data_IF_893670299704
#
_entry.id   IF_893670299704
#
_cell.length_a   1.000
_cell.length_b   1.000
_cell.length_c   1.000
_cell.angle_alpha   90.00
_cell.angle_beta   90.00
_cell.angle_gamma   90.00
#
_symmetry.space_group_name_H-M   'P 1'
#
loop_
_entity.id
_entity.type
_entity.pdbx_description
1 polymer ?
#
# COMPACT_ATOMS: atom_id res chain seq x y z
N UNK A 1 12.69 20.77 22.97
CA UNK A 1 14.31 21.28 22.59
C UNK A 1 13.29 21.98 21.31
N UNK A 2 13.69 23.01 21.10
CA UNK A 2 13.61 23.90 19.85
C UNK A 2 14.70 23.19 19.00
N UNK A 3 14.33 22.54 17.70
CA UNK A 3 15.37 22.07 16.90
C UNK A 3 14.87 22.47 15.71
N UNK A 4 15.97 22.63 14.45
CA UNK A 4 15.86 22.79 13.24
C UNK A 4 16.16 21.45 12.36
N UNK A 5 15.08 20.82 12.09
CA UNK A 5 15.30 19.54 11.03
C UNK A 5 16.00 19.50 9.71
N UNK A 6 16.58 18.42 9.47
CA UNK A 6 17.51 18.19 8.61
C UNK A 6 16.51 18.76 7.02
N UNK A 7 15.68 18.11 7.21
CA UNK A 7 14.58 18.45 5.78
C UNK A 7 14.83 20.35 5.68
N UNK A 8 14.21 20.96 6.61
CA UNK A 8 14.48 22.10 6.53
C UNK A 8 16.19 22.94 6.24
N UNK A 9 17.31 22.23 6.25
CA UNK A 9 18.13 22.55 6.19
C UNK A 9 18.56 22.84 5.16
N UNK A 10 18.17 21.64 4.35
CA UNK A 10 18.16 21.40 2.48
C UNK A 10 17.54 22.02 2.04
N UNK A 11 16.13 22.62 2.26
CA UNK A 11 15.10 23.84 1.80
C UNK A 11 15.96 24.84 2.26
N UNK A 12 16.33 25.66 2.87
CA UNK A 12 16.44 26.87 3.28
C UNK A 12 17.97 27.07 3.21
N UNK A 13 18.91 26.26 2.70
CA UNK A 13 20.53 26.15 3.25
C UNK A 13 21.31 27.61 3.05
N UNK A 14 20.99 27.82 1.98
CA UNK A 14 21.41 29.05 1.43
C UNK A 14 20.94 30.56 2.93
N UNK A 15 19.90 30.49 3.38
CA UNK A 15 19.42 31.94 4.13
C UNK A 15 19.83 31.44 5.20
N UNK A 16 20.55 29.92 5.66
CA UNK A 16 20.65 29.27 7.19
C UNK A 16 22.25 29.32 7.00
N UNK A 17 22.77 28.95 6.18
CA UNK A 17 24.40 29.56 6.17
C UNK A 17 24.76 30.65 7.05
N UNK A 18 26.18 30.22 7.84
CA UNK A 18 26.66 31.09 8.87
C UNK A 18 25.42 30.98 10.22
N UNK A 19 24.27 30.73 10.35
CA UNK A 19 23.86 30.49 11.09
C UNK A 19 23.76 29.66 11.98
N UNK A 20 23.42 29.74 13.48
CA UNK A 20 23.70 28.73 14.41
C UNK A 20 22.40 27.83 14.74
N UNK A 21 22.42 26.44 14.60
CA UNK A 21 20.98 26.40 15.05
C UNK A 21 21.36 24.56 15.50
N UNK A 22 20.22 24.34 16.36
CA UNK A 22 20.39 22.61 16.71
C UNK A 22 20.02 21.89 16.24
N UNK A 23 20.07 20.64 15.79
CA UNK A 23 19.66 19.27 15.16
C UNK A 23 19.74 18.57 16.24
N UNK A 24 18.55 17.55 15.90
CA UNK A 24 18.49 16.50 17.21
C UNK A 24 18.00 15.32 15.82
N UNK A 25 19.17 13.65 16.10
CA UNK A 25 18.55 12.74 15.52
C UNK A 25 19.61 11.56 15.65
N UNK A 26 19.45 10.56 14.82
CA UNK A 26 20.31 8.90 15.34
C UNK A 26 21.83 9.43 14.34
N UNK A 27 22.60 9.10 15.16
CA UNK A 27 24.35 8.17 14.37
C UNK A 27 23.30 7.21 13.28
N UNK A 28 24.32 7.78 12.22
CA UNK A 28 23.92 6.63 11.19
C UNK A 28 25.80 6.08 10.83
N UNK A 29 26.84 7.08 10.94
CA UNK A 29 28.20 7.07 11.44
C UNK A 29 28.84 7.87 12.23
N UNK A 30 30.19 7.47 12.58
CA UNK A 30 30.98 8.42 13.08
C UNK A 30 32.60 7.82 12.66
N UNK A 31 33.29 8.98 12.19
CA UNK A 31 34.71 8.88 11.91
C UNK A 31 35.43 9.57 12.27
N UNK A 32 36.58 9.59 13.37
CA UNK A 32 37.78 10.11 13.88
C UNK A 32 38.67 10.04 13.44
N UNK A 33 39.05 11.30 13.22
CA UNK A 33 40.82 11.63 12.63
C UNK A 33 41.57 12.04 13.52
N UNK A 34 41.22 12.10 14.93
CA UNK A 34 41.99 12.76 15.79
C UNK A 34 41.75 13.96 16.56
N UNK A 35 42.15 14.21 15.14
CA UNK A 35 41.60 16.20 15.75
C UNK A 35 40.76 16.18 15.48
N UNK A 36 39.70 15.70 14.48
CA UNK A 36 38.92 16.38 14.66
C UNK A 36 38.13 15.25 13.67
N UNK A 37 37.08 14.94 13.46
CA UNK A 37 35.83 13.75 13.00
C UNK A 37 34.69 14.17 12.55
N UNK A 38 33.90 13.23 11.87
CA UNK A 38 32.38 13.36 11.38
C UNK A 38 31.45 12.44 12.15
N UNK A 39 30.05 13.29 12.25
CA UNK A 39 28.95 12.18 12.24
C UNK A 39 28.11 12.65 11.55
N UNK A 40 27.57 11.67 10.90
CA UNK A 40 26.64 11.17 10.00
C UNK A 40 25.27 11.11 10.78
N UNK A 41 24.50 12.21 11.06
CA UNK A 41 23.18 12.25 11.70
C UNK A 41 21.95 12.39 10.62
N UNK A 42 21.06 11.70 11.55
CA UNK A 42 19.71 11.26 10.40
C UNK A 42 18.78 11.91 11.51
N UNK A 43 17.89 12.71 11.73
CA UNK A 43 16.53 12.98 12.46
C UNK A 43 15.01 12.19 11.99
N UNK A 44 15.04 11.69 10.72
CA UNK A 44 13.96 11.00 10.37
C UNK A 44 12.94 12.40 8.91
N UNK A 45 13.33 13.45 9.17
CA UNK A 45 12.66 14.14 8.45
C UNK A 45 12.61 14.40 7.23
N UNK A 46 13.82 14.19 6.50
CA UNK A 46 13.94 13.67 5.18
C UNK A 46 15.12 12.08 4.93
N UNK A 47 15.11 11.74 3.53
CA UNK A 47 15.87 10.66 3.56
C UNK A 47 17.13 11.26 3.66
N UNK A 48 17.79 12.42 3.30
CA UNK A 48 19.05 12.64 3.40
C UNK A 48 19.68 12.89 4.98
N UNK A 49 21.29 12.42 4.85
CA UNK A 49 21.40 12.92 6.55
C UNK A 49 22.24 14.01 6.92
N UNK A 50 22.70 14.37 7.29
CA UNK A 50 23.31 15.61 7.92
C UNK A 50 24.96 15.37 8.50
N UNK A 51 26.04 15.97 7.71
CA UNK A 51 27.22 15.59 8.08
C UNK A 51 27.59 16.74 9.24
N UNK A 52 27.77 16.24 10.38
CA UNK A 52 28.33 17.14 11.44
C UNK A 52 29.86 16.85 11.83
N UNK A 53 30.33 18.04 11.45
CA UNK A 53 31.76 17.95 11.72
C UNK A 53 31.99 18.53 13.04
N UNK A 54 32.80 17.54 13.75
CA UNK A 54 33.23 17.78 15.22
C UNK A 54 34.76 18.26 15.50
N UNK A 55 35.12 18.99 15.85
CA UNK A 55 36.55 19.41 16.24
C UNK A 55 37.31 19.49 18.06
N UNK A 56 38.39 19.10 18.14
CA UNK A 56 38.81 18.14 19.25
C UNK A 56 38.79 19.32 20.06
N UNK A 57 39.28 20.63 19.62
CA UNK A 57 39.64 21.95 20.23
C UNK A 57 38.21 22.85 20.69
N UNK A 58 37.13 22.31 20.04
CA UNK A 58 35.91 22.79 20.20
C UNK A 58 34.86 22.27 21.62
N UNK A 59 34.86 20.42 21.38
CA UNK A 59 34.05 19.97 21.85
C UNK A 59 35.17 19.52 23.20
N UNK A 60 34.58 19.73 24.79
CA UNK A 60 35.46 18.97 26.12
C UNK A 60 34.85 17.85 25.72
N UNK A 61 34.11 16.87 24.86
CA UNK A 61 33.44 15.28 25.15
C UNK A 61 34.03 14.97 23.98
N UNK A 62 34.96 15.56 22.97
CA UNK A 62 35.27 15.13 21.78
C UNK A 62 35.29 13.24 21.74
N UNK A 63 35.69 13.17 22.46
CA UNK A 63 36.13 11.30 22.60
C UNK A 63 34.74 10.38 23.39
N UNK A 64 34.14 10.81 24.07
CA UNK A 64 32.54 10.62 24.29
C UNK A 64 32.03 10.38 22.97
N UNK A 65 32.15 11.39 22.13
CA UNK A 65 31.01 11.09 20.77
C UNK A 65 32.23 10.63 19.58
N UNK A 66 33.36 10.34 19.50
CA UNK A 66 33.93 9.34 18.62
C UNK A 66 33.60 8.43 19.01
N UNK A 67 33.32 7.54 20.15
CA UNK A 67 33.53 6.13 20.42
C UNK A 67 31.84 5.88 21.11
N UNK A 68 30.71 6.99 19.63
CA UNK A 68 29.57 6.73 19.77
C UNK A 68 28.94 5.26 19.05
N UNK A 69 28.30 4.16 19.29
CA UNK A 69 27.83 3.48 18.02
C UNK A 69 26.55 3.99 17.46
N UNK A 70 26.12 3.16 16.16
CA UNK A 70 25.32 3.35 15.13
C UNK A 70 23.84 3.63 16.39
N UNK A 71 23.04 4.54 15.58
CA UNK A 71 21.95 5.05 16.40
C UNK A 71 21.80 5.35 17.63
N UNK A 72 23.32 5.91 18.44
CA UNK A 72 22.89 6.56 19.76
C UNK A 72 22.14 8.34 19.10
N UNK A 73 21.47 8.53 20.07
CA UNK A 73 20.95 9.83 19.82
C UNK A 73 21.27 10.72 20.68
N UNK A 74 21.49 11.84 19.29
CA UNK A 74 22.59 13.29 19.64
C UNK A 74 21.50 14.50 19.69
N UNK A 75 22.10 15.35 20.16
CA UNK A 75 21.61 16.59 20.36
C UNK A 75 22.81 17.65 19.70
N UNK A 76 22.87 18.09 18.18
CA UNK A 76 23.87 18.99 17.89
C UNK A 76 24.02 20.44 17.84
N UNK A 77 24.49 21.08 18.37
CA UNK A 77 24.45 22.59 18.10
C UNK A 77 25.77 23.33 17.10
N UNK A 78 25.38 23.59 16.34
CA UNK A 78 26.49 24.47 15.94
C UNK A 78 26.41 25.33 14.58
N UNK A 79 27.11 25.60 13.48
CA UNK A 79 27.31 26.52 12.66
C UNK A 79 26.96 26.03 11.44
N UNK A 80 26.09 26.27 10.88
CA UNK A 80 25.49 25.83 9.05
C UNK A 80 26.55 26.64 8.15
N UNK A 81 27.53 25.48 7.49
CA UNK A 81 28.69 25.99 7.04
C UNK A 81 28.52 25.45 5.32
N UNK A 82 28.44 26.40 4.42
CA UNK A 82 27.67 25.79 2.97
C UNK A 82 29.53 25.52 2.39
N UNK A 83 29.19 24.36 2.02
CA UNK A 83 29.91 23.49 0.78
C UNK A 83 29.64 23.31 -0.44
N UNK A 84 29.52 24.58 -1.31
CA UNK A 84 29.22 24.08 -2.81
C UNK A 84 29.95 23.43 -3.59
N UNK A 85 31.02 23.24 -3.26
CA UNK A 85 32.52 22.34 -3.63
C UNK A 85 32.35 20.86 -3.30
N UNK A 86 31.67 20.35 -1.98
CA UNK A 86 31.18 19.05 -1.19
C UNK A 86 29.87 18.30 -2.08
N UNK A 87 30.04 17.24 -2.13
CA UNK A 87 29.16 16.27 -2.20
C UNK A 87 27.46 16.52 -1.51
N UNK A 88 27.84 17.26 -0.65
CA UNK A 88 26.74 17.99 0.18
C UNK A 88 27.17 19.16 0.13
N UNK A 89 25.77 19.84 0.53
CA UNK A 89 25.52 21.34 -0.14
C UNK A 89 25.73 22.30 1.33
N UNK A 90 25.95 21.64 2.32
CA UNK A 90 26.34 22.31 3.41
C UNK A 90 26.69 20.64 4.75
N UNK A 91 27.21 21.47 5.94
CA UNK A 91 27.68 20.55 6.91
C UNK A 91 27.53 21.17 8.09
N UNK A 92 27.13 20.79 9.25
CA UNK A 92 26.93 21.59 10.49
C UNK A 92 28.09 21.51 11.50
N UNK A 93 28.43 22.79 11.76
CA UNK A 93 30.04 22.62 12.39
C UNK A 93 29.55 23.01 14.20
N UNK A 94 30.02 21.92 14.57
CA UNK A 94 29.39 21.77 15.99
C UNK A 94 30.24 22.32 16.78
N UNK A 95 29.07 23.23 17.70
CA UNK A 95 30.20 23.87 18.82
C UNK A 95 29.64 23.30 20.24
N UNK A 96 28.58 22.42 20.56
CA UNK A 96 28.35 21.22 21.31
C UNK A 96 27.59 20.39 20.58
N UNK A 97 27.80 19.33 20.85
CA UNK A 97 27.13 17.70 21.03
C UNK A 97 26.45 17.01 22.13
N UNK A 98 25.14 17.41 22.71
CA UNK A 98 25.19 16.18 23.91
C UNK A 98 24.75 14.66 23.25
N UNK A 99 24.76 13.54 24.12
CA UNK A 99 24.42 12.48 24.30
C UNK A 99 23.13 12.17 24.49
N UNK A 100 21.84 11.77 23.88
CA UNK A 100 20.51 11.92 24.67
C UNK A 100 20.71 10.49 25.07
N UNK A 101 21.17 9.86 23.92
CA UNK A 101 20.67 8.12 24.53
C UNK A 101 21.63 7.37 23.84
N UNK A 102 22.43 6.55 24.34
CA UNK A 102 23.64 6.01 24.16
C UNK A 102 22.96 4.79 23.21
N UNK A 103 23.67 3.81 22.46
CA UNK A 103 23.04 2.53 21.82
C UNK A 103 24.09 1.51 22.40
N UNK A 104 23.25 0.38 23.02
CA UNK A 104 24.31 -0.46 23.49
C UNK A 104 25.42 -1.07 22.42
N UNK A 105 26.54 -1.75 22.48
CA UNK A 105 27.20 -2.71 21.77
C UNK A 105 26.83 -3.84 20.97
N UNK A 106 25.57 -4.54 21.51
CA UNK A 106 24.75 -5.42 20.89
C UNK A 106 23.56 -4.89 19.61
N UNK A 107 23.75 -3.61 19.65
CA UNK A 107 22.80 -3.42 18.48
C UNK A 107 22.98 -3.83 17.19
N UNK A 108 21.78 -5.04 16.78
CA UNK A 108 21.86 -5.51 15.96
C UNK A 108 21.87 -5.31 14.51
N UNK A 109 21.77 -4.29 14.51
CA UNK A 109 21.79 -2.85 12.83
C UNK A 109 23.02 -2.73 12.31
N UNK A 110 24.21 -3.23 12.29
CA UNK A 110 25.33 -2.38 12.55
C UNK A 110 25.76 -2.25 10.95
N UNK A 111 26.98 -1.07 11.01
CA UNK A 111 27.11 -0.92 9.45
C UNK A 111 27.08 -1.79 8.11
N UNK A 112 27.43 -3.35 8.52
CA UNK A 112 27.16 -4.36 7.62
C UNK A 112 25.59 -4.35 6.77
N UNK A 113 25.86 -4.70 5.52
CA UNK A 113 24.45 -4.80 5.10
C UNK A 113 23.56 -5.91 5.63
N UNK A 114 22.31 -5.81 6.10
CA UNK A 114 21.78 -6.65 6.94
C UNK A 114 20.66 -7.29 5.67
N UNK A 115 20.39 -8.54 5.48
CA UNK A 115 19.37 -8.82 4.45
C UNK A 115 18.03 -9.15 5.04
N UNK A 116 16.96 -8.84 4.20
CA UNK A 116 15.83 -8.89 3.97
C UNK A 116 14.92 -9.61 5.45
N UNK A 117 15.51 -11.13 5.18
CA UNK A 117 14.67 -11.77 5.67
C UNK A 117 15.65 -12.16 7.44
N UNK A 118 16.00 -11.60 7.73
CA UNK A 118 17.23 -10.90 9.07
C UNK A 118 16.15 -9.89 9.69
N UNK A 119 15.79 -8.90 8.77
CA UNK A 119 15.10 -7.52 9.08
C UNK A 119 13.92 -7.68 9.30
N UNK A 120 13.37 -8.81 8.77
CA UNK A 120 12.02 -9.05 9.29
C UNK A 120 11.96 -9.99 10.33
N UNK A 121 13.13 -10.13 10.89
CA UNK A 121 13.13 -10.82 12.64
C UNK A 121 13.17 -9.48 13.48
N UNK A 122 13.29 -7.94 12.64
CA UNK A 122 13.71 -7.18 13.51
C UNK A 122 13.32 -5.61 13.18
N UNK A 123 12.04 -6.34 13.29
CA UNK A 123 10.63 -5.58 12.65
C UNK A 123 10.61 -3.65 13.21
N UNK A 124 10.68 -3.97 14.59
CA UNK A 124 10.95 -2.81 15.53
C UNK A 124 12.03 -1.62 14.99
N UNK A 125 13.08 -2.31 14.37
CA UNK A 125 14.27 -1.18 14.15
C UNK A 125 15.03 -1.13 12.34
N UNK A 126 14.35 -1.99 12.16
CA UNK A 126 13.93 -2.03 10.65
C UNK A 126 13.90 -1.05 9.88
N UNK A 127 13.05 0.30 10.66
CA UNK A 127 12.35 1.44 9.72
C UNK A 127 13.95 2.36 10.49
N UNK A 128 14.71 2.38 10.55
CA UNK A 128 16.49 2.35 10.76
C UNK A 128 17.29 2.66 9.55
N UNK A 129 17.02 1.52 8.82
CA UNK A 129 17.79 1.32 7.50
C UNK A 129 17.23 2.23 6.74
N UNK A 130 17.93 2.33 5.40
CA UNK A 130 17.74 3.43 4.73
C UNK A 130 16.72 2.61 3.44
N UNK A 131 16.44 1.58 3.68
CA UNK A 131 15.51 0.43 2.93
C UNK A 131 14.26 0.88 3.31
N UNK A 132 13.93 0.65 4.22
CA UNK A 132 12.45 0.78 5.14
C UNK A 132 12.12 2.00 5.16
N UNK A 133 13.02 3.05 5.41
CA UNK A 133 13.12 4.55 5.52
C UNK A 133 12.38 5.00 4.46
N UNK A 134 12.72 4.58 3.04
CA UNK A 134 12.58 4.66 1.66
C UNK A 134 11.33 3.87 1.58
N UNK A 135 10.78 3.10 1.83
CA UNK A 135 9.51 2.46 1.93
C UNK A 135 8.80 2.87 2.24
N UNK A 136 8.40 3.63 3.49
CA UNK A 136 7.61 4.09 4.94
C UNK A 136 7.43 5.31 4.41
N UNK A 137 8.37 5.78 3.68
CA UNK A 137 8.35 7.40 3.62
C UNK A 137 7.60 7.80 2.45
N UNK A 138 8.03 6.97 1.31
CA UNK A 138 7.22 6.35 -0.02
C UNK A 138 5.41 6.01 0.56
N UNK A 139 5.20 4.96 1.22
CA UNK A 139 3.91 4.23 1.90
C UNK A 139 3.28 5.68 2.25
N UNK A 140 3.88 6.78 3.02
CA UNK A 140 3.05 7.96 3.61
C UNK A 140 2.84 9.20 2.45
N UNK A 141 3.69 9.45 1.48
CA UNK A 141 3.53 10.12 0.59
C UNK A 141 2.15 9.50 0.01
N UNK A 142 2.57 8.24 -0.50
CA UNK A 142 1.28 7.91 -1.44
C UNK A 142 -0.28 7.70 -0.52
N UNK A 143 -0.13 7.54 0.36
CA UNK A 143 -1.55 7.55 1.00
C UNK A 143 -1.75 8.99 1.39
N UNK A 144 -0.85 10.07 1.45
CA UNK A 144 -1.26 11.47 1.64
C UNK A 144 -2.23 11.93 0.27
N UNK A 145 -1.82 11.43 -0.77
CA UNK A 145 -1.44 11.68 -2.26
C UNK A 145 -3.16 11.06 -2.77
N UNK A 146 -3.62 10.00 -2.49
CA UNK A 146 -4.63 8.85 -2.36
C UNK A 146 -6.10 9.80 -1.68
N UNK A 147 -5.90 10.63 -0.60
CA UNK A 147 -6.86 11.25 0.06
C UNK A 147 -7.16 12.86 -0.29
N UNK A 148 -5.54 13.12 -1.16
CA UNK A 148 -5.47 14.42 -2.07
C UNK A 148 -6.66 14.47 -3.12
N UNK A 149 -6.19 13.63 -4.05
CA UNK A 149 -6.47 13.13 -4.93
C UNK A 149 -8.21 12.86 -5.42
N UNK A 150 -9.36 11.97 -3.89
CA UNK A 150 -10.40 12.01 -4.00
C UNK A 150 -11.08 13.13 -3.14
N UNK A 151 -10.13 13.81 -2.08
CA UNK A 151 -10.93 15.22 -1.62
C UNK A 151 -10.87 16.39 -2.72
N UNK A 152 -9.81 16.48 -3.89
CA UNK A 152 -9.70 17.12 -4.84
C UNK A 152 -11.35 17.48 -5.47
N UNK A 153 -11.36 16.32 -6.09
CA UNK A 153 -12.56 15.44 -6.73
C UNK A 153 -13.70 15.62 -6.06
N UNK A 154 -13.95 15.93 -4.71
CA UNK A 154 -15.32 16.03 -4.15
C UNK A 154 -15.79 15.08 -3.64
N UNK A 155 -15.10 13.85 -3.67
CA UNK A 155 -15.78 12.44 -3.09
C UNK A 155 -15.21 12.86 -1.28
N UNK A 156 -16.66 11.86 -1.12
CA UNK A 156 -16.70 11.97 1.08
C UNK A 156 -15.87 10.74 1.23
N UNK A 157 -14.73 11.04 1.94
CA UNK A 157 -14.34 10.08 2.87
C UNK A 157 -14.99 8.99 4.03
N UNK A 158 -15.58 8.31 3.71
CA UNK A 158 -16.29 7.21 4.70
C UNK A 158 -15.51 5.93 5.48
N UNK A 159 -15.34 5.71 6.72
CA UNK A 159 -14.76 5.02 7.38
C UNK A 159 -16.02 3.85 7.69
N UNK A 160 -16.07 2.70 7.01
CA UNK A 160 -16.77 1.63 7.05
C UNK A 160 -16.68 1.10 8.27
N UNK A 161 -17.40 -0.17 8.85
CA UNK A 161 -17.20 -1.14 9.58
C UNK A 161 -16.26 -1.89 9.78
N UNK A 162 -14.91 -2.26 10.44
CA UNK A 162 -14.12 -3.43 10.19
C UNK A 162 -14.62 -4.66 10.88
N UNK A 163 -15.32 -4.43 11.94
CA UNK A 163 -16.26 -5.78 12.29
C UNK A 163 -17.51 -5.71 11.47
N UNK A 164 -18.17 -6.89 10.58
CA UNK A 164 -19.00 -7.13 10.22
C UNK A 164 -19.90 -8.60 10.67
N UNK A 165 -21.07 -8.49 10.07
CA UNK A 165 -22.23 -10.04 10.25
C UNK A 165 -22.32 -10.06 8.60
N UNK A 166 -22.04 -9.45 7.89
CA UNK A 166 -22.07 -9.70 6.28
C UNK A 166 -20.97 -10.20 5.45
N UNK A 167 -20.86 -11.02 4.78
CA UNK A 167 -19.37 -11.69 3.97
C UNK A 167 -19.85 -10.76 2.41
N UNK A 168 -18.56 -10.00 2.24
CA UNK A 168 -18.78 -9.07 0.75
C UNK A 168 -17.88 -9.73 -0.49
N UNK A 169 -17.66 -11.39 -0.08
CA UNK A 169 -17.17 -11.94 -1.04
C UNK A 169 -17.81 -12.99 -1.45
N UNK A 170 -19.22 -13.13 -0.90
CA UNK A 170 -19.71 -14.61 -0.19
C UNK A 170 -19.49 -15.88 -0.34
N UNK A 171 -17.65 -16.16 -0.25
CA UNK A 171 -16.83 -17.57 -0.08
C UNK A 171 -15.91 -16.65 1.29
N UNK A 172 -15.24 -15.53 1.79
CA UNK A 172 -14.33 -15.11 2.49
C UNK A 172 -13.95 -16.12 3.42
N UNK A 173 -12.63 -16.32 3.67
CA UNK A 173 -12.06 -17.10 4.63
C UNK A 173 -12.25 -15.53 6.05
N UNK A 174 -12.89 -15.81 6.48
CA UNK A 174 -13.16 -14.72 7.62
C UNK A 174 -11.91 -14.79 8.72
N UNK A 175 -11.65 -13.38 9.48
CA UNK A 175 -11.65 -14.09 11.00
C UNK A 175 -12.47 -13.73 12.09
N UNK A 176 -12.87 -14.50 12.65
CA UNK A 176 -13.80 -14.36 13.43
C UNK A 176 -13.93 -13.50 14.57
N UNK A 177 -14.59 -12.35 14.95
CA UNK A 177 -14.97 -11.72 16.61
C UNK A 177 -16.05 -12.26 17.50
N UNK A 178 -14.96 -12.49 18.45
CA UNK A 178 -15.60 -13.19 19.65
C UNK A 178 -15.21 -12.97 20.74
N UNK A 179 -16.08 -13.07 21.68
CA UNK A 179 -15.79 -12.67 23.22
C UNK A 179 -15.86 -13.98 24.27
N UNK A 180 -16.93 -15.11 23.50
CA UNK A 180 -16.85 -16.45 23.92
C UNK A 180 -15.54 -17.19 24.18
N UNK A 181 -15.61 -17.99 25.27
CA UNK A 181 -14.29 -18.76 25.82
C UNK A 181 -14.84 -20.09 24.75
N UNK A 182 -13.72 -20.24 24.18
CA UNK A 182 -13.44 -21.30 22.85
C UNK A 182 -13.26 -22.48 23.73
N UNK A 183 -12.72 -22.87 25.34
CA UNK A 183 -13.23 -23.86 25.90
C UNK A 183 -14.44 -24.16 26.07
N UNK A 184 -15.27 -23.66 26.33
CA UNK A 184 -16.87 -23.81 26.64
C UNK A 184 -17.77 -22.88 26.16
N UNK A 185 -17.87 -22.61 25.05
CA UNK A 185 -19.10 -22.20 24.66
C UNK A 185 -20.35 -22.11 24.89
N UNK A 186 -21.54 -21.19 25.15
CA UNK A 186 -22.74 -21.48 25.50
C UNK A 186 -23.53 -22.55 23.75
N UNK A 187 -24.13 -23.27 23.97
CA UNK A 187 -24.76 -24.04 23.16
C UNK A 187 -25.76 -24.19 22.69
N UNK A 188 -26.55 -24.39 21.64
CA UNK A 188 -27.68 -24.18 21.25
C UNK A 188 -28.40 -25.76 21.90
N UNK A 189 -29.65 -25.57 21.48
CA UNK A 189 -30.29 -27.32 21.70
C UNK A 189 -29.82 -28.29 20.75
N UNK A 190 -29.17 -27.90 19.66
CA UNK A 190 -28.88 -28.74 18.43
C UNK A 190 -27.11 -28.89 18.97
N UNK A 191 -26.94 -28.41 19.93
CA UNK A 191 -25.29 -28.39 20.35
C UNK A 191 -24.40 -27.49 19.18
N UNK A 192 -25.14 -26.62 18.31
CA UNK A 192 -24.26 -25.49 18.03
C UNK A 192 -23.77 -24.69 18.45
N UNK A 193 -22.51 -23.61 18.51
CA UNK A 193 -22.06 -22.43 19.46
C UNK A 193 -23.26 -21.43 19.25
N UNK A 194 -23.69 -21.34 21.00
CA UNK A 194 -25.16 -19.86 20.31
C UNK A 194 -24.36 -18.45 20.43
N UNK A 195 -24.25 -18.09 19.17
CA UNK A 195 -23.71 -16.43 19.00
C UNK A 195 -24.88 -15.67 19.62
N UNK A 196 -25.94 -15.82 19.77
CA UNK A 196 -27.09 -15.05 20.47
C UNK A 196 -26.66 -14.25 21.87
N UNK A 197 -25.79 -15.17 22.45
CA UNK A 197 -24.54 -15.14 23.83
C UNK A 197 -23.75 -14.04 23.79
N UNK A 198 -23.23 -14.07 22.55
CA UNK A 198 -22.00 -13.59 22.09
C UNK A 198 -22.08 -11.83 22.05
N UNK A 199 -21.41 -11.25 22.26
CA UNK A 199 -21.08 -9.42 22.29
C UNK A 199 -22.02 -9.09 21.76
N UNK A 200 -21.92 -9.08 20.22
CA UNK A 200 -23.04 -8.53 19.35
C UNK A 200 -24.50 -9.02 19.01
N UNK A 201 -24.30 -10.28 19.75
CA UNK A 201 -25.86 -11.23 19.55
C UNK A 201 -26.33 -11.91 18.72
N UNK A 202 -25.34 -12.42 17.61
CA UNK A 202 -24.53 -12.82 16.61
C UNK A 202 -22.98 -13.22 16.31
N UNK A 203 -23.31 -13.96 15.00
CA UNK A 203 -21.52 -14.16 14.02
C UNK A 203 -21.20 -12.65 13.87
N UNK A 204 -19.95 -12.80 14.12
CA UNK A 204 -19.40 -11.68 13.95
C UNK A 204 -17.77 -11.88 13.34
N UNK A 205 -17.26 -11.11 12.52
CA UNK A 205 -16.23 -11.46 11.97
C UNK A 205 -15.35 -10.04 11.46
N UNK A 206 -14.05 -10.37 10.94
CA UNK A 206 -13.07 -9.01 10.53
C UNK A 206 -13.34 -9.30 8.80
N UNK A 207 -14.00 -7.72 8.33
CA UNK A 207 -14.41 -7.40 7.32
C UNK A 207 -13.21 -7.42 6.15
N UNK A 208 -13.74 -8.22 4.73
CA UNK A 208 -12.78 -8.49 3.36
C UNK A 208 -12.64 -7.28 2.81
N UNK A 209 -14.00 -6.21 3.24
CA UNK A 209 -13.91 -5.18 2.31
C UNK A 209 -15.00 -4.32 2.61
N UNK A 210 -14.65 -2.97 2.75
CA UNK A 210 -15.67 -2.19 3.16
C UNK A 210 -16.76 -1.68 1.92
N UNK A 211 -17.13 -2.54 0.57
CA UNK A 211 -17.34 -2.06 -0.37
C UNK A 211 -18.72 -2.03 -0.28
N UNK A 212 -19.57 -2.64 0.05
CA UNK A 212 -20.95 -2.77 0.54
C UNK A 212 -21.49 -1.76 1.85
N UNK A 213 -20.88 -1.59 2.63
CA UNK A 213 -21.98 -0.17 3.57
C UNK A 213 -20.80 0.81 2.81
N UNK A 214 -19.80 1.19 1.58
CA UNK A 214 -19.30 2.05 1.06
C UNK A 214 -20.50 2.69 -0.04
N UNK A 215 -21.25 1.59 -0.34
CA UNK A 215 -22.42 1.69 -1.85
C UNK A 215 -23.34 2.12 -1.13
N UNK A 216 -23.54 2.28 0.33
CA UNK A 216 -24.92 2.71 0.89
C UNK A 216 -24.61 4.45 0.97
N UNK A 217 -23.54 4.75 1.28
CA UNK A 217 -23.40 6.18 1.39
C UNK A 217 -23.52 6.61 -0.24
N UNK A 218 -22.77 5.82 -0.73
CA UNK A 218 -22.37 6.20 -2.79
C UNK A 218 -24.22 7.35 -3.13
N UNK A 219 -25.18 6.04 -2.09
CA UNK A 219 -26.12 6.30 -2.90
C UNK A 219 -27.07 7.35 -2.30
N UNK A 220 -26.27 8.30 -1.17
CA UNK A 220 -26.95 9.28 -0.51
C UNK A 220 -25.76 10.34 -0.88
N UNK A 221 -24.39 10.56 -1.33
CA UNK A 221 -23.11 11.33 -1.09
C UNK A 221 -22.81 11.12 -2.98
N UNK A 222 -23.37 10.35 -3.53
CA UNK A 222 -22.82 10.34 -4.96
C UNK A 222 -21.56 9.38 -5.01
N UNK A 223 -20.38 10.54 -4.47
CA UNK A 223 -19.14 10.15 -4.99
C UNK A 223 -18.51 9.66 -3.95
N UNK A 224 -17.97 8.85 -3.29
CA UNK A 224 -17.46 7.86 -1.81
C UNK A 224 -15.86 7.06 -1.82
N UNK A 225 -15.63 7.32 -0.47
CA UNK A 225 -14.21 6.24 -1.11
C UNK A 225 -13.91 6.21 0.18
N UNK A 226 -13.43 4.72 0.89
CA UNK A 226 -12.81 3.96 1.98
C UNK A 226 -11.45 3.80 1.84
N UNK A 227 -10.50 4.21 3.34
CA UNK A 227 -9.19 3.83 2.61
C UNK A 227 -9.10 2.92 4.45
N UNK A 228 -9.12 1.97 3.98
CA UNK A 228 -9.18 1.07 5.59
C UNK A 228 -8.64 -0.43 5.37
N UNK A 229 -8.47 -0.64 6.66
CA UNK A 229 -8.33 -2.04 6.78
C UNK A 229 -8.85 -3.01 6.94
N UNK A 230 -8.51 -4.20 6.24
CA UNK A 230 -9.22 -5.53 5.74
C UNK A 230 -8.47 -6.26 6.22
N UNK A 231 -9.42 -7.62 6.26
CA UNK A 231 -8.72 -8.90 6.70
C UNK A 231 -8.99 -10.14 5.89
N UNK A 232 -8.31 -11.21 5.50
CA UNK A 232 -8.67 -12.57 5.29
C UNK A 232 -7.84 -13.89 5.92
N UNK A 233 -8.62 -14.40 6.67
CA UNK A 233 -7.82 -15.40 6.71
C UNK A 233 -7.55 -16.88 5.66
N UNK A 234 -6.65 -16.41 4.94
CA UNK A 234 -6.65 -17.63 3.90
C UNK A 234 -5.66 -17.97 3.95
N UNK A 235 -5.32 -19.22 4.17
CA UNK A 235 -3.77 -20.32 4.39
C UNK A 235 -3.01 -19.94 3.05
N UNK A 236 -2.54 -18.67 3.10
CA UNK A 236 -1.65 -18.78 1.40
C UNK A 236 -0.41 -18.08 2.29
N UNK A 237 0.69 -18.39 1.30
CA UNK A 237 2.16 -18.08 2.07
C UNK A 237 2.77 -17.58 1.27
N UNK A 238 2.52 -16.71 -0.48
CA UNK A 238 2.92 -16.25 -1.05
C UNK A 238 3.59 -15.12 -0.50
N UNK A 239 4.36 -14.41 -1.78
CA UNK A 239 5.16 -12.92 -1.18
C UNK A 239 4.10 -11.45 -1.57
N UNK A 240 3.25 -12.12 -1.93
CA UNK A 240 1.87 -11.04 -2.23
C UNK A 240 0.39 -11.15 -1.52
N UNK A 241 0.25 -11.90 -0.12
CA UNK A 241 -0.56 -12.34 0.49
C UNK A 241 -0.31 -11.84 2.27
N UNK A 242 -1.32 -10.70 3.08
CA UNK A 242 -0.82 -10.35 4.39
C UNK A 242 -2.45 -10.97 4.57
N UNK A 243 -2.43 -11.31 6.07
CA UNK A 243 -3.91 -11.75 6.57
C UNK A 243 -4.74 -10.31 7.20
N UNK A 244 -3.74 -8.87 6.89
CA UNK A 244 -4.37 -7.76 7.26
C UNK A 244 -3.42 -6.98 6.15
N UNK A 245 -4.04 -6.22 5.36
CA UNK A 245 -3.79 -5.36 4.45
C UNK A 245 -4.87 -3.87 4.26
N UNK A 246 -4.80 -3.26 3.57
CA UNK A 246 -5.43 -1.93 3.57
C UNK A 246 -5.54 -1.83 2.20
N UNK A 247 -7.27 -0.93 2.03
CA UNK A 247 -7.95 -1.26 0.64
C UNK A 247 -8.50 0.04 0.57
N UNK A 248 -7.98 0.59 -0.67
CA UNK A 248 -8.91 1.73 -1.04
C UNK A 248 -10.08 1.98 -2.47
N UNK A 249 -11.30 1.96 -1.88
CA UNK A 249 -12.56 1.46 -2.56
C UNK A 249 -13.51 2.57 -2.68
N UNK A 250 -13.63 3.14 -3.83
CA UNK A 250 -14.10 4.37 -4.28
C UNK A 250 -15.68 3.78 -5.15
N UNK A 251 -16.62 4.47 -4.72
CA UNK A 251 -17.67 3.76 -5.01
C UNK A 251 -18.77 5.54 -6.09
N UNK A 252 -19.08 5.32 -7.12
CA UNK A 252 -19.77 6.52 -7.38
C UNK A 252 -20.51 6.09 -8.25
N UNK A 253 -21.91 7.17 -7.76
CA UNK A 253 -23.39 6.94 -7.93
C UNK A 253 -23.76 7.60 -9.38
N UNK A 254 -24.27 7.03 -10.21
CA UNK A 254 -24.74 7.51 -11.64
C UNK A 254 -23.51 7.03 -13.27
N UNK A 255 -22.52 6.64 -12.31
CA UNK A 255 -21.41 5.77 -12.89
C UNK A 255 -21.47 4.42 -13.68
N UNK A 256 -20.79 4.40 -14.98
CA UNK A 256 -20.85 3.08 -15.56
C UNK A 256 -19.20 2.49 -15.67
N UNK A 257 -18.87 1.63 -16.17
CA UNK A 257 -17.79 1.01 -16.54
C UNK A 257 -16.75 1.63 -16.63
N UNK A 258 -16.95 2.52 -17.69
CA UNK A 258 -15.97 3.74 -18.33
C UNK A 258 -15.54 4.90 -17.39
N UNK A 259 -16.91 5.26 -16.41
CA UNK A 259 -16.30 6.15 -15.51
C UNK A 259 -15.29 5.61 -14.63
N UNK A 260 -15.59 4.15 -14.40
CA UNK A 260 -14.65 3.34 -13.09
C UNK A 260 -13.05 3.95 -13.85
N UNK A 261 -12.97 3.17 -15.12
CA UNK A 261 -11.77 3.02 -15.50
C UNK A 261 -10.83 4.10 -15.59
N UNK A 262 -11.76 5.52 -16.21
CA UNK A 262 -11.43 6.73 -16.41
C UNK A 262 -10.92 7.71 -14.97
N UNK A 263 -11.54 7.04 -13.99
CA UNK A 263 -11.48 7.41 -12.21
C UNK A 263 -9.91 6.57 -12.15
N UNK A 264 -9.84 5.32 -12.30
CA UNK A 264 -8.81 4.65 -11.64
C UNK A 264 -7.29 4.79 -13.05
N UNK A 265 -7.50 5.33 -13.36
CA UNK A 265 -6.28 5.59 -14.56
C UNK A 265 -5.80 7.08 -13.99
N UNK A 266 -6.63 8.17 -13.49
CA UNK A 266 -6.49 9.39 -13.61
C UNK A 266 -5.77 9.18 -11.74
N UNK A 267 -6.54 8.55 -10.68
CA UNK A 267 -5.83 8.17 -9.68
C UNK A 267 -4.59 7.60 -9.43
N UNK A 268 -4.29 6.77 -10.23
CA UNK A 268 -3.35 6.03 -10.46
C UNK A 268 -2.04 6.45 -10.51
N UNK A 269 -2.57 7.72 -11.74
CA UNK A 269 -1.15 8.52 -12.59
C UNK A 269 -0.78 9.69 -11.59
N UNK A 270 -1.75 10.31 -10.81
CA UNK A 270 -1.83 11.22 -10.08
C UNK A 270 -0.76 10.95 -8.65
N UNK A 271 -1.11 9.26 -8.17
CA UNK A 271 -0.31 8.98 -7.19
C UNK A 271 1.31 9.16 -7.73
N UNK A 272 1.43 8.22 -8.71
CA UNK A 272 2.94 7.82 -9.03
C UNK A 272 3.33 9.02 -9.32
N UNK A 273 3.00 10.34 -10.04
CA UNK A 273 3.34 11.67 -10.34
C UNK A 273 3.69 11.98 -9.22
N UNK A 274 3.08 12.10 -8.13
CA UNK A 274 3.43 12.82 -6.79
C UNK A 274 4.32 12.22 -5.88
N UNK A 275 4.21 11.24 -6.00
CA UNK A 275 5.62 10.04 -5.20
C UNK A 275 6.51 10.56 -5.90
N UNK A 276 6.76 10.74 -7.51
CA UNK A 276 8.24 10.83 -8.21
C UNK A 276 8.36 12.21 -7.97
N UNK A 277 7.97 13.02 -7.36
CA UNK A 277 8.06 14.26 -7.50
C UNK A 277 8.51 15.01 -5.66
N UNK A 278 7.83 13.93 -4.92
CA UNK A 278 7.97 14.17 -3.42
C UNK A 278 8.90 13.42 -2.93
N UNK A 279 9.60 12.40 -3.63
CA UNK A 279 10.73 11.28 -2.96
C UNK A 279 11.60 10.97 -4.01
N UNK A 280 11.93 12.00 -4.17
CA UNK A 280 13.17 11.73 -5.66
C UNK A 280 14.54 10.95 -4.97
N UNK A 281 14.91 10.97 -3.54
CA UNK A 281 15.79 10.96 -3.26
C UNK A 281 15.67 9.23 -3.08
N UNK A 282 14.48 9.08 -2.26
CA UNK A 282 14.14 7.28 -1.89
C UNK A 282 14.03 6.68 -3.35
N UNK A 283 13.51 7.58 -4.41
CA UNK A 283 13.00 6.47 -5.38
C UNK A 283 14.86 6.22 -6.21
N UNK A 284 15.32 7.14 -6.20
CA UNK A 284 16.69 6.85 -6.85
C UNK A 284 17.71 5.69 -6.12
N UNK A 285 17.26 5.75 -4.59
CA UNK A 285 18.36 5.06 -4.27
C UNK A 285 17.47 3.27 -4.19
N UNK A 286 16.01 3.12 -4.32
CA UNK A 286 15.34 1.99 -4.80
C UNK A 286 15.60 1.50 -6.11
N UNK A 287 15.62 2.50 -7.13
CA UNK A 287 16.15 2.06 -8.46
C UNK A 287 17.82 1.20 -8.73
N UNK A 288 18.81 2.31 -7.65
CA UNK A 288 19.80 1.50 -7.53
C UNK A 288 19.89 0.58 -7.11
N UNK A 289 19.60 0.21 -6.21
CA UNK A 289 19.84 -1.11 -4.61
C UNK A 289 18.97 -2.07 -5.48
N UNK A 290 17.57 -1.99 -5.41
CA UNK A 290 16.37 -2.63 -4.89
C UNK A 290 15.80 -3.18 -6.85
N UNK A 291 15.22 -2.52 -7.23
CA UNK A 291 14.57 -2.46 -9.01
C UNK A 291 15.63 -1.53 -9.81
N UNK A 292 16.54 -2.03 -10.61
CA UNK A 292 16.71 -1.17 -11.72
C UNK A 292 16.30 -0.89 -12.47
N UNK A 293 15.04 -1.00 -12.96
CA UNK A 293 13.84 -0.87 -14.17
C UNK A 293 12.78 0.43 -13.47
N UNK A 294 12.92 0.00 -11.85
CA UNK A 294 11.94 0.95 -11.45
C UNK A 294 11.50 2.48 -11.80
N UNK A 295 12.32 3.36 -11.87
CA UNK A 295 11.76 4.37 -12.58
C UNK A 295 11.66 4.60 -13.45
N UNK A 296 11.86 3.98 -14.87
CA UNK A 296 11.67 3.92 -16.41
C UNK A 296 10.05 3.33 -16.25
N UNK A 297 10.16 2.86 -15.44
CA UNK A 297 8.66 1.73 -15.37
C UNK A 297 7.90 2.86 -14.92
N UNK A 298 8.00 3.36 -13.94
CA UNK A 298 7.08 4.16 -12.98
C UNK A 298 6.80 5.80 -14.40
N UNK A 299 7.55 6.17 -14.77
CA UNK A 299 7.36 7.20 -15.64
C UNK A 299 6.96 6.67 -16.85
N UNK A 300 6.76 5.44 -17.59
CA UNK A 300 6.36 4.99 -18.66
C UNK A 300 4.71 5.25 -18.23
N UNK A 301 4.33 4.17 -17.15
CA UNK A 301 2.66 3.88 -16.61
C UNK A 301 2.42 5.47 -16.13
N UNK A 302 2.81 6.38 -15.36
CA UNK A 302 2.58 7.87 -15.03
C UNK A 302 1.78 8.84 -16.70
N UNK A 303 2.69 8.34 -17.75
CA UNK A 303 2.33 9.07 -19.01
C UNK A 303 2.29 8.25 -20.43
N UNK A 304 1.66 6.81 -20.23
CA UNK A 304 0.73 6.22 -20.94
C UNK A 304 -0.57 6.44 -20.89
N UNK A 305 -1.22 6.60 -22.16
CA UNK A 305 -2.98 6.02 -21.98
C UNK A 305 -3.32 4.47 -21.97
N UNK A 306 -4.34 3.56 -20.86
CA UNK A 306 -4.12 2.83 -20.78
C UNK A 306 -5.10 2.24 -21.74
N UNK A 307 -4.72 0.95 -22.75
CA UNK A 307 -5.23 0.02 -23.36
C UNK A 307 -6.57 -0.17 -22.42
N UNK A 308 -7.65 -0.73 -23.44
CA UNK A 308 -8.73 -1.08 -22.98
C UNK A 308 -8.96 -2.57 -24.08
N UNK A 309 -9.17 -3.92 -23.27
CA UNK A 309 -9.74 -4.63 -24.18
C UNK A 309 -10.52 -5.62 -23.52
N UNK A 310 -11.43 -6.38 -24.34
CA UNK A 310 -12.36 -7.09 -23.83
C UNK A 310 -11.40 -8.55 -23.17
N UNK A 311 -12.31 -9.38 -22.14
CA UNK A 311 -11.63 -10.82 -21.69
C UNK A 311 -11.50 -11.86 -23.07
N UNK A 312 -12.60 -11.70 -23.74
CA UNK A 312 -12.72 -12.22 -24.83
C UNK A 312 -11.96 -11.91 -25.89
N UNK A 313 -11.17 -10.79 -26.14
CA UNK A 313 -10.18 -10.33 -26.99
C UNK A 313 -8.69 -10.54 -26.86
N UNK A 314 -8.98 -10.46 -24.92
CA UNK A 314 -7.60 -11.14 -23.96
C UNK A 314 -7.31 -12.01 -23.96
N UNK A 315 -8.46 -13.10 -24.55
CA UNK A 315 -7.97 -14.43 -24.43
C UNK A 315 -7.86 -15.22 -26.27
N UNK A 316 -8.37 -14.24 -26.95
CA UNK A 316 -8.12 -14.57 -28.41
C UNK A 316 -6.44 -14.45 -28.48
N UNK A 317 -5.70 -13.13 -28.25
CA UNK A 317 -4.78 -12.83 -27.85
C UNK A 317 -3.21 -13.20 -27.64
N UNK A 318 -4.01 -14.11 -26.33
CA UNK A 318 -2.90 -15.24 -25.29
C UNK A 318 -3.07 -16.66 -26.33
N UNK A 319 -4.47 -17.27 -26.92
CA UNK A 319 -4.06 -18.39 -27.94
C UNK A 319 -3.35 -17.93 -29.50
N UNK A 320 -3.66 -16.92 -29.67
CA UNK A 320 -2.81 -16.66 -30.89
C UNK A 320 -1.10 -16.52 -30.27
N UNK A 321 -1.03 -15.82 -29.49
CA UNK A 321 0.57 -16.29 -28.57
C UNK A 321 0.88 -17.58 -28.55
N UNK A 322 0.38 -18.17 -28.01
CA UNK A 322 0.41 -19.83 -28.35
C UNK A 322 0.84 -20.53 -29.43
N UNK A 323 -0.08 -20.45 -30.29
CA UNK A 323 0.16 -20.84 -31.96
C UNK A 323 1.37 -20.13 -32.50
N UNK A 324 1.75 -18.87 -31.90
CA UNK A 324 2.80 -18.61 -32.54
C UNK A 324 3.95 -19.14 -31.91
N UNK A 325 4.21 -19.93 -30.89
CA UNK A 325 5.03 -20.52 -30.05
C UNK A 325 5.32 -20.23 -28.55
N UNK A 326 4.74 -19.01 -27.98
CA UNK A 326 4.51 -18.52 -26.71
C UNK A 326 4.07 -19.76 -25.76
N UNK A 327 4.98 -19.93 -25.02
CA UNK A 327 4.60 -21.34 -23.63
C UNK A 327 4.31 -19.97 -22.53
N UNK A 328 3.13 -20.84 -21.76
CA UNK A 328 2.70 -20.61 -20.79
C UNK A 328 3.00 -21.39 -19.61
N UNK A 329 2.83 -21.47 -18.62
CA UNK A 329 2.12 -22.44 -17.51
C UNK A 329 1.87 -22.83 -17.48
N UNK A 330 0.42 -22.02 -17.15
CA UNK A 330 -1.31 -22.44 -17.44
C UNK A 330 -1.82 -22.50 -18.74
N UNK A 331 -2.62 -22.86 -18.71
CA UNK A 331 -3.18 -23.34 -19.97
C UNK A 331 -4.08 -22.28 -20.46
N UNK A 332 -4.14 -21.92 -21.71
CA UNK A 332 -4.95 -20.74 -22.24
C UNK A 332 -6.35 -21.46 -22.73
N UNK A 333 -7.75 -20.82 -22.14
CA UNK A 333 -9.35 -20.75 -22.36
C UNK A 333 -10.12 -19.83 -21.86
N UNK A 334 -10.93 -19.84 -22.88
CA UNK A 334 -12.37 -19.17 -22.49
C UNK A 334 -13.08 -19.52 -20.99
N UNK A 335 -13.18 -18.64 -20.06
CA UNK A 335 -13.67 -19.09 -18.78
C UNK A 335 -12.86 -19.65 -17.48
N UNK A 336 -11.16 -19.38 -17.49
CA UNK A 336 -10.06 -19.64 -16.89
C UNK A 336 -10.02 -18.04 -16.08
N UNK A 337 -9.55 -18.20 -15.37
CA UNK A 337 -8.57 -17.08 -14.21
C UNK A 337 -7.57 -16.80 -14.93
N UNK A 338 -7.20 -15.74 -15.08
CA UNK A 338 -5.92 -15.30 -16.14
C UNK A 338 -4.90 -15.14 -14.85
N UNK A 339 -4.13 -15.62 -15.08
CA UNK A 339 -2.65 -15.59 -14.22
C UNK A 339 -1.83 -14.64 -14.47
N UNK A 340 -0.88 -14.47 -13.54
CA UNK A 340 -0.09 -13.65 -13.56
C UNK A 340 1.11 -13.05 -14.84
N UNK A 341 1.39 -14.51 -15.60
CA UNK A 341 2.08 -14.36 -16.80
C UNK A 341 1.40 -14.17 -17.75
N UNK A 342 -0.13 -14.59 -17.73
CA UNK A 342 -1.37 -13.93 -18.79
C UNK A 342 -1.20 -13.00 -19.05
N UNK A 343 -1.17 -11.68 -17.60
CA UNK A 343 -1.27 -10.30 -17.22
C UNK A 343 -0.57 -9.70 -17.70
N UNK A 344 0.85 -10.19 -17.72
CA UNK A 344 2.33 -9.93 -17.81
C UNK A 344 2.20 -9.75 -19.26
N UNK A 345 2.26 -10.78 -19.75
CA UNK A 345 2.37 -11.35 -20.89
C UNK A 345 1.12 -10.08 -22.04
N UNK A 346 -0.05 -9.50 -21.67
CA UNK A 346 -0.75 -8.33 -21.92
C UNK A 346 0.02 -7.44 -22.08
N UNK A 347 0.46 -7.13 -20.72
CA UNK A 347 1.01 -5.33 -20.79
C UNK A 347 2.40 -5.47 -20.85
N UNK A 348 3.48 -6.22 -21.11
CA UNK A 348 4.80 -6.36 -20.92
C UNK A 348 4.94 -6.65 -22.42
N UNK A 349 4.52 -7.57 -23.29
CA UNK A 349 4.51 -7.82 -25.02
C UNK A 349 3.58 -7.67 -26.11
N UNK A 350 2.55 -7.66 -25.59
CA UNK A 350 1.27 -7.07 -26.45
C UNK A 350 1.22 -5.53 -26.64
N UNK A 351 0.72 -4.69 -25.88
CA UNK A 351 0.24 -3.67 -26.04
C UNK A 351 0.91 -2.56 -25.35
N UNK A 352 2.23 -3.20 -24.44
CA UNK A 352 3.23 -2.69 -24.16
C UNK A 352 3.04 -1.34 -23.06
N UNK A 353 1.58 -1.25 -22.31
CA UNK A 353 1.79 -0.51 -21.67
C UNK A 353 0.34 -0.71 -20.32
N UNK A 354 -0.22 -0.06 -19.47
CA UNK A 354 -1.19 -0.78 -18.84
C UNK A 354 -2.43 -0.80 -19.40
N UNK A 355 -3.14 -1.78 -18.99
CA UNK A 355 -4.29 -2.28 -19.42
C UNK A 355 -5.46 -2.55 -18.74
N UNK A 356 -6.48 -1.88 -19.05
CA UNK A 356 -7.63 -2.75 -18.61
C UNK A 356 -8.51 -3.87 -19.18
N UNK A 357 -8.85 -4.76 -18.70
CA UNK A 357 -9.28 -5.99 -19.39
C UNK A 357 -10.62 -5.59 -18.50
N UNK A 358 -11.72 -5.85 -19.85
CA UNK A 358 -13.24 -5.82 -19.30
C UNK A 358 -13.82 -6.97 -19.73
N UNK A 359 -15.00 -6.99 -19.15
CA UNK A 359 -16.81 -8.23 -19.48
C UNK A 359 -15.83 -9.21 -19.48
N UNK A 360 -15.28 -10.28 -18.21
CA UNK A 360 -14.79 -11.20 -17.47
C UNK A 360 -16.30 -12.17 -17.75
N UNK A 361 -16.28 -13.31 -17.60
CA UNK A 361 -17.09 -14.39 -17.05
C UNK A 361 -17.89 -14.23 -15.89
N UNK A 362 -19.18 -14.33 -15.84
CA UNK A 362 -19.96 -14.26 -15.14
C UNK A 362 -19.45 -14.88 -14.13
N UNK A 363 -18.97 -16.47 -13.98
CA UNK A 363 -18.91 -17.68 -13.15
C UNK A 363 -17.40 -17.49 -12.18
N UNK A 364 -16.94 -16.46 -12.66
CA UNK A 364 -15.70 -16.52 -12.17
C UNK A 364 -15.41 -14.93 -11.37
N UNK A 365 -16.45 -13.66 -11.28
CA UNK A 365 -16.70 -12.65 -10.83
C UNK A 365 -17.73 -12.80 -9.60
N UNK A 366 -17.80 -11.77 -8.96
CA UNK A 366 -19.03 -11.11 -7.51
C UNK A 366 -19.89 -11.21 -8.14
N UNK A 367 -21.18 -11.60 -7.12
CA UNK A 367 -22.03 -11.58 -7.32
C UNK A 367 -22.81 -10.44 -7.54
N UNK A 368 -22.26 -9.28 -6.90
CA UNK A 368 -22.81 -7.99 -7.19
C UNK A 368 -22.19 -7.26 -8.38
N UNK A 369 -21.81 -7.38 -9.37
CA UNK A 369 -21.34 -6.89 -10.70
C UNK A 369 -22.31 -6.96 -11.74
N UNK A 370 -22.08 -6.50 -12.54
CA UNK A 370 -23.51 -6.02 -13.25
C UNK A 370 -23.70 -6.96 -14.79
N UNK A 371 -24.62 -7.80 -14.58
CA UNK A 371 -24.89 -8.95 -15.73
C UNK A 371 -24.77 -8.22 -16.83
N UNK A 372 -23.91 -8.56 -18.27
CA UNK A 372 -23.92 -8.16 -19.74
C UNK A 372 -25.33 -8.40 -20.57
N UNK A 373 -25.74 -8.15 -21.38
CA UNK A 373 -26.77 -8.25 -22.05
C UNK A 373 -26.70 -9.68 -22.79
N UNK A 374 -25.31 -10.29 -22.57
CA UNK A 374 -25.18 -11.37 -23.21
C UNK A 374 -25.64 -12.33 -22.46
N UNK A 375 -25.65 -12.39 -20.98
CA UNK A 375 -26.06 -13.44 -19.86
C UNK A 375 -24.79 -14.25 -19.93
N UNK A 376 -23.54 -14.30 -20.28
CA UNK A 376 -22.25 -14.88 -19.35
C UNK A 376 -21.42 -14.22 -18.91
N UNK A 377 -20.92 -12.90 -19.52
CA UNK A 377 -19.89 -11.61 -19.33
C UNK A 377 -20.83 -10.77 -18.08
N UNK A 378 -19.53 -10.45 -17.16
CA UNK A 378 -20.46 -9.01 -16.29
C UNK A 378 -19.42 -8.03 -16.59
N UNK A 379 -20.00 -6.75 -16.24
CA UNK A 379 -19.27 -5.64 -16.74
C UNK A 379 -18.14 -5.10 -15.63
N UNK A 380 -17.11 -6.38 -15.75
CA UNK A 380 -16.37 -5.83 -14.54
C UNK A 380 -14.65 -5.47 -15.25
N UNK A 381 -14.02 -4.85 -14.81
CA UNK A 381 -12.65 -4.36 -15.11
C UNK A 381 -11.74 -4.67 -14.08
N UNK A 382 -10.55 -5.04 -14.48
CA UNK A 382 -9.26 -5.45 -13.85
C UNK A 382 -8.16 -4.45 -14.36
N UNK A 383 -7.43 -3.46 -13.36
CA UNK A 383 -5.97 -2.56 -14.39
C UNK A 383 -4.67 -3.59 -14.48
N UNK A 384 -4.53 -3.78 -15.43
CA UNK A 384 -3.02 -4.53 -15.56
C UNK A 384 -2.17 -3.69 -15.62
N UNK A 385 -1.04 -3.69 -14.92
CA UNK A 385 0.40 -2.68 -15.07
C UNK A 385 1.79 -3.80 -15.16
N UNK A 386 2.43 -3.00 -15.85
CA UNK A 386 4.00 -3.66 -16.39
C UNK A 386 4.34 -4.28 -14.71
N UNK A 387 4.82 -5.58 -14.87
CA UNK A 387 5.50 -6.21 -13.65
C UNK A 387 5.11 -6.67 -12.89
N UNK A 388 3.86 -6.26 -12.40
CA UNK A 388 3.04 -6.96 -11.38
C UNK A 388 1.65 -7.40 -11.85
N UNK A 389 1.12 -7.40 -13.06
CA UNK A 389 0.10 -7.66 -13.25
C UNK A 389 -0.98 -7.16 -12.78
N UNK A 390 -2.33 -7.43 -11.79
CA UNK A 390 -3.30 -6.81 -11.91
C UNK A 390 -2.76 -5.94 -10.11
N UNK A 391 -3.22 -4.76 -10.61
CA UNK A 391 -2.98 -3.60 -9.32
C UNK A 391 -4.71 -3.27 -8.71
N UNK A 392 -5.58 -3.08 -9.53
CA UNK A 392 -7.05 -2.70 -9.13
C UNK A 392 -7.86 -3.29 -10.02
N UNK A 393 -8.83 -3.89 -9.12
CA UNK A 393 -10.42 -4.53 -9.54
C UNK A 393 -11.60 -4.23 -9.40
N UNK A 394 -12.35 -3.55 -10.34
CA UNK A 394 -13.62 -3.52 -9.54
C UNK A 394 -14.82 -3.77 -11.10
N UNK A 395 -15.96 -3.43 -10.90
CA UNK A 395 -16.90 -3.11 -11.48
C UNK A 395 -17.96 -2.29 -11.71
N UNK A 396 -18.59 -1.98 -12.83
CA UNK A 396 -20.20 -1.43 -12.77
C UNK A 396 -20.69 -1.98 -11.74
N UNK A 397 -21.45 -1.76 -10.93
CA UNK A 397 -22.37 -2.71 -10.07
C UNK A 397 -23.69 -3.41 -10.43
N UNK A 398 -24.05 -4.25 -10.07
CA UNK A 398 -25.75 -4.84 -10.21
C UNK A 398 -27.05 -4.04 -9.64
N UNK A 399 -27.53 -2.97 -10.75
CA UNK A 399 -28.19 -2.16 -10.39
C UNK A 399 -29.79 -2.59 -10.03
N UNK A 400 -30.19 -3.26 -10.59
CA UNK A 400 -31.15 -4.44 -11.54
C UNK A 400 -31.48 -5.20 -10.19
N UNK A 401 -32.74 -5.06 -8.93
CA UNK A 401 -33.32 -5.85 -7.95
C UNK A 401 -33.28 -7.41 -8.47
N UNK A 402 -34.11 -7.50 -9.18
CA UNK A 402 -34.57 -9.04 -9.91
C UNK A 402 -33.38 -9.62 -10.37
N UNK A 403 -32.54 -9.07 -10.66
CA UNK A 403 -31.04 -9.56 -11.33
C UNK A 403 -30.18 -9.95 -10.12
N UNK A 404 -29.93 -9.02 -9.76
CA UNK A 404 -29.26 -9.13 -8.28
C UNK A 404 -29.68 -10.12 -6.84
N UNK A 405 -30.79 -10.19 -7.16
CA UNK A 405 -31.99 -11.44 -6.19
C UNK A 405 -31.57 -12.41 -6.34
N UNK A 406 -31.88 -12.50 -7.88
CA UNK A 406 -31.71 -13.92 -8.71
C UNK A 406 -29.91 -14.53 -8.30
N UNK A 407 -29.16 -13.60 -8.14
CA UNK A 407 -27.98 -13.78 -8.30
C UNK A 407 -26.92 -14.72 -7.14
N UNK A 408 -27.94 -13.88 -6.03
CA UNK A 408 -27.42 -13.97 -4.74
C UNK A 408 -27.79 -15.51 -3.88
N UNK A 409 -29.34 -15.79 -4.52
CA UNK A 409 -29.75 -17.22 -4.73
C UNK A 409 -29.39 -18.03 -5.45
N UNK A 410 -28.96 -18.04 -6.87
CA UNK A 410 -28.05 -19.05 -7.22
C UNK A 410 -26.57 -19.41 -6.97
N UNK A 411 -26.38 -18.46 -6.54
CA UNK A 411 -24.94 -18.77 -5.47
C UNK A 411 -24.98 -19.49 -4.30
N UNK A 412 -26.24 -19.78 -3.78
CA UNK A 412 -26.59 -20.58 -2.54
C UNK A 412 -26.36 -19.57 -1.33
N UNK A 413 -26.74 -18.25 -1.60
CA UNK A 413 -26.57 -17.20 -0.87
C UNK A 413 -27.86 -16.91 -0.02
N UNK A 414 -27.76 -16.33 1.31
CA UNK A 414 -29.11 -16.43 1.42
C UNK A 414 -29.67 -14.54 1.20
N UNK A 415 -30.62 -14.28 1.10
CA UNK A 415 -31.01 -13.02 0.30
C UNK A 415 -31.17 -11.67 1.76
N UNK A 416 -31.93 -12.67 2.99
CA UNK A 416 -31.89 -11.72 3.85
C UNK A 416 -30.56 -11.44 4.79
N UNK A 417 -29.65 -11.98 4.31
CA UNK A 417 -28.04 -11.42 5.30
C UNK A 417 -27.66 -10.09 4.46
N UNK A 418 -28.65 -9.95 3.13
CA UNK A 418 -28.21 -8.87 1.96
C UNK A 418 -29.26 -8.05 2.34
N UNK A 419 -30.41 -7.96 2.91
CA UNK A 419 -31.62 -7.38 2.76
C UNK A 419 -31.63 -5.63 2.43
N UNK A 420 -30.37 -5.00 3.45
CA UNK A 420 -30.03 -3.73 3.26
C UNK A 420 -29.19 -3.53 2.28
N UNK A 421 -28.55 -4.27 1.55
CA UNK A 421 -27.79 -4.43 0.10
C UNK A 421 -28.84 -3.86 -1.06
N UNK A 422 -29.85 -5.41 -0.85
CA UNK A 422 -31.16 -5.09 -1.65
C UNK A 422 -32.27 -3.93 -1.68
N UNK A 423 -32.31 -3.58 -0.26
CA UNK A 423 -32.77 -2.00 -0.32
C UNK A 423 -32.59 -0.65 -1.07
N UNK A 424 -31.31 -0.73 -1.43
CA UNK A 424 -30.22 0.32 -2.46
C UNK A 424 -31.19 0.53 -3.46
N UNK A 425 -31.10 -0.82 -4.04
CA UNK A 425 -32.04 -1.08 -5.11
C UNK A 425 -33.32 -1.13 -5.45
N UNK A 426 -34.13 -1.18 -4.01
CA UNK A 426 -35.66 -0.62 -3.77
C UNK A 426 -36.19 0.86 -3.84
N UNK A 427 -35.13 1.32 -3.16
CA UNK A 427 -35.55 2.66 -3.09
C UNK A 427 -34.34 3.44 -3.92
N UNK A 428 -34.66 4.03 -4.65
CA UNK A 428 -34.33 5.30 -5.79
C UNK A 428 -32.40 4.78 -6.60
N UNK A 429 -32.51 3.31 -6.94
CA UNK A 429 -31.77 2.51 -7.74
C UNK A 429 -31.06 2.69 -8.94
N UNK A 430 -29.64 2.98 -9.16
CA UNK A 430 -29.38 3.87 -10.17
C UNK A 430 -28.23 3.42 -10.43
N UNK A 431 -27.15 3.49 -11.75
CA UNK A 431 -26.29 3.19 -12.57
C UNK A 431 -24.70 3.76 -11.41
N UNK A 432 -24.46 2.51 -10.69
CA UNK A 432 -23.12 2.66 -9.89
C UNK A 432 -21.76 2.07 -9.89
N UNK A 433 -20.89 2.29 -10.22
CA UNK A 433 -19.38 1.62 -9.97
C UNK A 433 -18.31 2.41 -9.41
N UNK A 434 -17.65 1.15 -9.16
CA UNK A 434 -16.34 1.02 -8.26
C UNK A 434 -15.34 0.32 -8.10
N UNK A 435 -14.07 0.16 -7.06
CA UNK A 435 -13.43 -0.39 -7.68
C UNK A 435 -12.07 -0.53 -6.01
N UNK A 436 -11.37 -1.87 -6.28
CA UNK A 436 -10.74 -1.17 -5.42
C UNK A 436 -8.99 -1.63 -5.66
N UNK A 437 -8.41 -0.77 -4.69
CA UNK A 437 -7.09 -1.16 -4.64
C UNK A 437 -6.25 -1.51 -4.05
N UNK A 438 -5.30 -2.45 -4.11
CA UNK A 438 -4.67 -3.31 -2.10
C UNK A 438 -3.26 -1.93 -1.97
N UNK A 439 -3.72 -1.30 -0.75
CA UNK A 439 -2.57 -0.21 -0.95
C UNK A 439 -1.20 -0.62 -0.61
N UNK A 440 -1.15 -1.91 -0.21
CA UNK A 440 0.35 -2.74 -0.11
C UNK A 440 0.80 -3.02 -1.71
N UNK A 441 -0.04 -3.61 -2.31
CA UNK A 441 0.24 -4.13 -3.86
C UNK A 441 0.86 -2.33 -4.35
N UNK A 442 0.12 -2.01 -4.55
CA UNK A 442 0.69 -0.19 -4.50
C UNK A 442 2.31 0.05 -4.48
N UNK A 443 1.96 0.24 -2.75
CA UNK A 443 3.03 0.33 -2.53
C UNK A 443 5.04 -0.56 -2.89
N UNK A 444 4.52 -1.53 -3.46
CA UNK A 444 5.20 -2.50 -3.72
C UNK A 444 5.63 -2.34 -5.27
N UNK A 445 4.88 -1.78 -6.22
CA UNK A 445 4.92 -1.04 -6.97
C UNK A 445 5.56 0.11 -7.57
N UNK A 446 5.14 0.45 -6.08
CA UNK A 446 6.27 1.99 -6.10
C UNK A 446 7.55 2.14 -5.90
N UNK A 447 7.80 0.96 -5.13
CA UNK A 447 9.08 0.86 -4.52
C UNK A 447 10.01 -0.18 -5.12
N UNK A 448 9.47 -1.26 -5.69
CA UNK A 448 10.02 -2.63 -6.75
C UNK A 448 10.24 -3.36 -5.51
N UNK A 449 10.36 -3.44 -4.52
CA UNK A 449 9.95 -4.60 -3.43
C UNK A 449 9.31 -5.52 -3.60
N UNK A 450 9.74 -6.78 -3.83
CA UNK A 450 9.31 -8.15 -4.01
C UNK A 450 8.24 -8.67 -3.25
N UNK A 451 8.31 -8.24 -1.86
CA UNK A 451 7.54 -9.00 -0.72
C UNK A 451 6.94 -8.40 -0.17
N UNK A 452 5.33 -8.42 0.02
CA UNK A 452 4.53 -7.66 0.99
C UNK A 452 4.81 -7.28 2.47
N UNK A 453 5.29 -8.33 2.91
CA UNK A 453 5.67 -8.25 4.41
C UNK A 453 6.71 -6.75 4.79
N UNK A 454 7.47 -6.69 3.59
CA UNK A 454 8.38 -5.21 3.46
C UNK A 454 7.66 -3.96 3.05
N UNK A 455 6.89 -3.92 2.94
CA UNK A 455 5.93 -2.67 2.83
C UNK A 455 4.62 -2.16 3.71
N UNK A 456 4.39 -3.28 4.61
CA UNK A 456 3.65 -3.27 6.17
C UNK A 456 4.60 -3.15 6.93
N UNK A 457 4.33 -2.46 7.93
CA UNK A 457 5.00 -1.64 9.36
C UNK A 457 5.23 -3.37 10.18
N UNK A 458 4.09 -3.59 10.73
CA UNK A 458 4.42 -5.13 11.41
C UNK A 458 3.31 -5.71 10.61
N UNK A 459 3.96 -6.66 9.71
CA UNK A 459 2.77 -7.48 8.45
C UNK A 459 2.26 -8.75 9.72
N UNK A 460 0.63 -8.66 9.20
CA UNK A 460 0.04 -10.23 9.44
C UNK A 460 0.49 -11.21 8.79
N UNK A 461 0.69 -12.14 9.06
CA UNK A 461 0.71 -13.46 8.03
C UNK A 461 0.48 -14.64 8.57
N UNK A 462 0.30 -15.46 7.61
CA UNK A 462 0.72 -17.14 7.93
C UNK A 462 1.48 -17.26 9.36
N UNK A 463 1.05 -17.96 10.48
CA UNK A 463 2.49 -18.17 11.24
C UNK A 463 2.69 -17.22 12.18
N UNK A 464 2.60 -15.75 11.80
CA UNK A 464 3.34 -14.37 12.29
C UNK A 464 2.50 -13.71 12.85
N UNK A 465 2.12 -12.85 13.85
CA UNK A 465 1.46 -11.73 14.34
C UNK A 465 2.66 -11.29 15.67
N UNK A 466 3.78 -11.28 15.20
CA UNK A 466 4.62 -10.85 16.65
C UNK A 466 4.40 -9.12 15.96
N UNK A 467 5.57 -8.58 17.55
CA UNK A 467 5.58 -6.81 17.38
C UNK A 467 4.10 -6.18 17.63
#
# INVERSE_FOLDING_TARGET
>A
VNRTKIAQLYADAESLGGQTVTVAGWVKSVRDMKNFGFVTLNDGSCFRDLQVVMNREALDNYDEIAHQNVSAALICTGTVKLTPDAPQPFELSATSIEVEGVSAPDYPLQKKRATVEFLRTQQHLRPRTNLFRAVFRIRSVAAAAIHRFFQEQGFVYVNTPIITTSDCEGAGEMFRVTTLDPKNPPLTESGEVDWSQDFFGKHASLTVSGQLNAENFAMAFGDVYTFGPTFRAENSNTTRHAAEFWMIEPEMAFADLNDYMDNAEAMLKYVLKDVMATCPDELNMLNKFVDKGLLERLVHVANSDFARVTYTEAIEILEQAVAAGHKFDYPVSWGIDLQTEHERFLTEEHFKRPTFVTDYPAEIKAFYMRMNEDGKTVAAADCLVPGIGEIIGGSQREERLDLLEARIKDLGMNPEQYKYYLDLRRYGSCKHAGYGLGFERLVMYLTGVGNIRDVLPHPRTVGNADF
#
